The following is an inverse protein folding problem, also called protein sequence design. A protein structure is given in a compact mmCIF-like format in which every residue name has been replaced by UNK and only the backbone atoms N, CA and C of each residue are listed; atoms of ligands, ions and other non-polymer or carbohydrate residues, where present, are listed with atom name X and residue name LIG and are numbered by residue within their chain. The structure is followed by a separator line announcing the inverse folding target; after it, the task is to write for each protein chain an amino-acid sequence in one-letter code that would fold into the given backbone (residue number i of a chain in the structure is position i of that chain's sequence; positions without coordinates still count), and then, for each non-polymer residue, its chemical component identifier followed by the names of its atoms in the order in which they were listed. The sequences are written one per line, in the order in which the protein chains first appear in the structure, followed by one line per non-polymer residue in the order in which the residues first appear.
data_IF_330386115350
#
_entry.id   IF_330386115350
#
_cell.length_a   1.000
_cell.length_b   1.000
_cell.length_c   1.000
_cell.angle_alpha   90.00
_cell.angle_beta   90.00
_cell.angle_gamma   90.00
#
_symmetry.space_group_name_H-M   'P 1'
#
loop_
_entity.id
_entity.type
_entity.pdbx_description
1 polymer ?
#
# COMPACT_ATOMS: atom_id res chain seq x y z
N UNK A 1 1.75 0.71 5.71
CA UNK A 1 0.88 1.09 7.13
C UNK A 1 -0.31 0.75 6.77
N UNK A 2 -1.58 0.25 7.73
CA UNK A 2 -2.67 0.31 7.56
C UNK A 2 -3.25 1.33 8.32
N UNK A 3 -3.50 2.42 7.91
CA UNK A 3 -3.95 3.78 8.66
C UNK A 3 -5.82 3.56 8.74
N UNK A 4 -6.61 2.37 8.44
CA UNK A 4 -7.70 2.57 9.11
C UNK A 4 -7.42 1.46 10.19
N UNK A 5 -6.34 0.81 10.57
CA UNK A 5 -6.92 -0.05 11.69
C UNK A 5 -5.60 0.36 12.72
N UNK A 6 -5.08 1.56 12.58
CA UNK A 6 -3.97 1.76 13.65
C UNK A 6 -4.80 2.24 15.02
N UNK A 7 -4.51 1.75 16.07
CA UNK A 7 -4.62 2.57 17.07
C UNK A 7 -4.83 4.18 17.29
N UNK A 8 -5.84 4.31 18.44
CA UNK A 8 -6.14 5.98 18.52
C UNK A 8 -6.13 5.73 20.11
N UNK A 9 -5.36 6.80 20.86
CA UNK A 9 -5.16 6.69 22.62
C UNK A 9 -5.28 8.07 22.72
N UNK A 10 -5.78 8.74 23.38
CA UNK A 10 -5.72 9.67 23.95
C UNK A 10 -4.73 10.11 25.22
N UNK A 11 -3.96 11.37 25.14
CA UNK A 11 -3.05 11.41 26.47
C UNK A 11 -3.17 12.59 26.79
N UNK A 12 -3.61 12.90 27.94
CA UNK A 12 -4.05 13.77 28.46
C UNK A 12 -4.69 14.09 29.69
N UNK A 13 -5.35 14.86 30.62
CA UNK A 13 -6.37 15.10 31.42
C UNK A 13 -7.56 14.82 30.65
N UNK A 14 -8.78 13.88 31.65
CA UNK A 14 -10.35 13.73 31.01
C UNK A 14 -10.83 14.85 30.70
N UNK A 15 -11.13 14.79 29.38
CA UNK A 15 -11.68 16.10 28.60
C UNK A 15 -13.12 15.95 28.82
N UNK A 16 -13.63 17.68 29.04
CA UNK A 16 -15.00 17.70 29.12
C UNK A 16 -15.41 17.46 28.24
N UNK A 17 -17.24 17.44 28.42
CA UNK A 17 -18.13 17.13 27.31
C UNK A 17 -18.04 18.34 26.59
N UNK A 18 -17.65 19.74 26.10
CA UNK A 18 -17.59 20.98 25.69
C UNK A 18 -16.35 20.91 25.18
N UNK A 19 -15.22 20.39 25.42
CA UNK A 19 -14.20 19.85 24.77
C UNK A 19 -13.99 19.01 23.36
N UNK A 20 -14.64 17.72 23.94
CA UNK A 20 -14.89 16.55 23.16
C UNK A 20 -15.98 17.09 21.60
N UNK A 21 -16.69 18.13 22.10
CA UNK A 21 -18.09 18.39 21.14
C UNK A 21 -17.26 19.49 20.08
N UNK A 22 -16.32 20.38 20.73
CA UNK A 22 -15.63 21.61 19.81
C UNK A 22 -14.43 20.32 18.66
N UNK A 23 -13.73 19.36 19.27
CA UNK A 23 -12.72 18.23 18.82
C UNK A 23 -13.46 17.87 17.92
N UNK A 24 -14.35 16.86 18.02
CA UNK A 24 -15.11 16.27 16.82
C UNK A 24 -15.72 17.52 15.89
N UNK A 25 -16.25 18.67 16.42
CA UNK A 25 -16.74 19.32 15.17
C UNK A 25 -15.78 20.15 14.66
N UNK A 26 -14.40 20.24 15.16
CA UNK A 26 -13.20 20.17 14.06
C UNK A 26 -12.76 19.64 12.92
N UNK A 27 -12.92 18.19 13.52
CA UNK A 27 -12.69 16.89 12.61
C UNK A 27 -13.30 16.84 11.50
N UNK A 28 -15.03 17.10 11.80
CA UNK A 28 -15.89 16.06 10.80
C UNK A 28 -15.82 16.51 9.64
N UNK A 29 -15.15 17.57 9.14
CA UNK A 29 -15.11 18.06 7.47
C UNK A 29 -13.67 17.60 7.17
N UNK A 30 -12.61 17.30 7.62
CA UNK A 30 -11.47 17.25 7.32
C UNK A 30 -11.51 15.57 6.58
N UNK A 31 -10.26 15.87 5.55
CA UNK A 31 -10.10 14.73 4.76
C UNK A 31 -9.19 13.69 5.03
N UNK A 32 -8.00 14.89 6.05
CA UNK A 32 -6.63 13.82 6.67
C UNK A 32 -6.60 12.87 7.69
N UNK A 33 -6.14 11.37 7.22
CA UNK A 33 -6.13 10.56 7.80
C UNK A 33 -6.44 10.65 9.22
N UNK A 34 -5.64 11.02 9.77
CA UNK A 34 -5.30 11.77 11.71
C UNK A 34 -6.78 12.09 12.25
N UNK A 35 -7.68 13.28 11.31
CA UNK A 35 -8.81 13.48 11.59
C UNK A 35 -9.99 12.60 11.23
N UNK A 36 -9.96 12.37 10.21
CA UNK A 36 -11.04 10.97 10.43
C UNK A 36 -10.89 10.20 11.16
N UNK A 37 -9.79 9.99 11.82
CA UNK A 37 -9.30 9.10 13.49
C UNK A 37 -9.76 9.33 14.62
N UNK A 38 -10.13 10.82 14.38
CA UNK A 38 -10.24 11.56 16.12
C UNK A 38 -11.72 11.90 15.59
N UNK A 39 -12.34 12.08 14.51
CA UNK A 39 -13.66 12.09 14.25
C UNK A 39 -14.50 10.83 14.64
N UNK A 40 -13.74 9.45 14.03
CA UNK A 40 -14.78 8.50 14.50
C UNK A 40 -14.02 7.84 15.95
N UNK A 41 -13.01 8.63 16.97
CA UNK A 41 -12.89 8.16 17.92
C UNK A 41 -13.89 8.84 18.80
N UNK A 42 -14.73 9.68 18.70
CA UNK A 42 -16.07 10.38 19.23
C UNK A 42 -16.80 9.92 18.93
N UNK A 43 -17.29 9.61 17.80
CA UNK A 43 -18.67 9.43 17.23
C UNK A 43 -20.10 8.70 17.50
N UNK A 44 -19.17 7.36 18.73
CA UNK A 44 -20.06 6.43 18.87
C UNK A 44 -20.39 7.71 20.54
N UNK A 45 -19.75 8.25 20.84
CA UNK A 45 -20.29 9.17 22.00
C UNK A 45 -21.44 9.40 21.95
N UNK A 46 -21.96 9.85 20.84
CA UNK A 46 -22.98 10.78 20.73
C UNK A 46 -23.38 12.03 21.16
N UNK A 47 -22.02 13.05 20.82
CA UNK A 47 -21.69 14.33 20.53
C UNK A 47 -22.69 15.10 19.83
N UNK A 48 -22.72 16.40 20.90
CA UNK A 48 -23.21 17.36 19.26
C UNK A 48 -22.88 18.11 18.20
N UNK A 49 -22.97 18.26 17.46
CA UNK A 49 -22.31 19.06 16.47
C UNK A 49 -22.57 20.17 16.41
N UNK A 50 -21.22 21.09 17.28
CA UNK A 50 -21.20 22.77 16.63
C UNK A 50 -20.68 22.73 15.48
N UNK A 51 -21.63 24.48 14.91
CA UNK A 51 -20.78 24.94 13.85
C UNK A 51 -20.02 26.06 13.87
N UNK A 52 -18.43 25.68 13.42
CA UNK A 52 -17.22 26.63 13.82
C UNK A 52 -17.91 27.50 12.67
N UNK A 53 -17.71 28.82 13.19
CA UNK A 53 -17.95 30.43 12.70
C UNK A 53 -16.75 30.50 11.43
N UNK A 54 -15.52 29.68 11.77
CA UNK A 54 -14.03 30.10 10.95
C UNK A 54 -13.77 28.57 11.02
N UNK A 55 -13.38 27.73 9.93
CA UNK A 55 -12.35 26.62 9.64
C UNK A 55 -11.09 26.80 9.08
N UNK A 56 -10.00 26.61 9.18
CA UNK A 56 -9.15 26.79 8.19
C UNK A 56 -8.29 25.35 8.07
N UNK A 57 -8.05 24.61 7.37
CA UNK A 57 -7.09 23.33 7.59
C UNK A 57 -5.75 23.47 6.31
N UNK A 58 -4.80 23.92 7.39
CA UNK A 58 -3.61 24.09 6.98
C UNK A 58 -3.14 22.75 6.58
N UNK A 59 -2.67 22.69 5.26
CA UNK A 59 -1.85 21.25 4.63
C UNK A 59 -0.95 20.60 5.32
N UNK A 60 -0.28 19.42 5.67
CA UNK A 60 0.50 18.64 5.77
C UNK A 60 1.31 19.22 7.65
N UNK A 61 0.19 20.41 8.29
CA UNK A 61 0.52 20.98 9.51
C UNK A 61 -1.05 20.54 9.96
N UNK A 62 -2.30 20.92 10.07
CA UNK A 62 -3.42 20.88 11.50
C UNK A 62 -4.71 21.83 10.95
N UNK A 63 -5.51 21.66 11.54
CA UNK A 63 -6.72 22.34 11.84
C UNK A 63 -6.32 23.83 12.57
N UNK A 64 -7.40 24.86 12.29
CA UNK A 64 -7.58 26.06 13.34
C UNK A 64 -9.54 26.59 13.13
N UNK A 65 -9.90 25.95 13.91
CA UNK A 65 -10.99 26.29 14.42
C UNK A 65 -11.60 27.32 15.07
N UNK A 66 -12.63 28.55 14.86
CA UNK A 66 -13.23 28.81 15.75
C UNK A 66 -14.37 29.08 16.32
N UNK A 67 -15.26 29.08 17.47
CA UNK A 67 -16.66 28.81 18.29
C UNK A 67 -16.92 30.25 19.07
N UNK A 68 -17.32 30.96 18.38
CA UNK A 68 -17.78 32.48 19.36
C UNK A 68 -17.00 32.74 19.83
N UNK A 69 -16.75 32.39 21.25
CA UNK A 69 -15.14 33.06 22.06
C UNK A 69 -14.19 32.08 21.85
N UNK A 70 -14.40 30.45 21.59
CA UNK A 70 -13.34 29.51 21.70
C UNK A 70 -12.53 29.74 20.35
N UNK A 71 -11.28 29.18 20.72
CA UNK A 71 -10.74 28.97 19.52
C UNK A 71 -9.71 27.48 19.56
N UNK A 72 -9.76 26.61 18.47
CA UNK A 72 -9.31 25.12 18.69
C UNK A 72 -8.34 24.92 17.88
N UNK A 73 -6.74 24.85 18.17
CA UNK A 73 -5.67 24.10 17.14
C UNK A 73 -5.55 22.58 17.07
N UNK A 74 -5.43 21.99 16.05
CA UNK A 74 -5.42 20.55 16.26
C UNK A 74 -4.33 20.32 15.38
N UNK A 75 -3.47 19.70 15.75
CA UNK A 75 -2.20 19.88 14.40
C UNK A 75 -0.76 19.11 15.20
N UNK A 76 0.44 19.20 14.67
CA UNK A 76 1.39 18.69 14.66
C UNK A 76 2.32 19.84 15.89
N UNK A 77 2.95 19.31 16.26
CA UNK A 77 3.72 20.10 17.34
C UNK A 77 4.54 21.51 16.84
N UNK A 78 4.95 21.60 15.89
CA UNK A 78 5.58 22.80 15.13
C UNK A 78 4.09 23.85 14.81
N UNK A 79 3.30 23.10 14.07
CA UNK A 79 1.69 24.30 14.26
C UNK A 79 1.37 24.86 15.49
N UNK A 80 1.08 23.67 16.33
CA UNK A 80 0.93 24.38 17.73
C UNK A 80 1.99 25.71 18.26
N UNK A 81 3.22 25.25 18.22
CA UNK A 81 3.74 26.27 18.78
C UNK A 81 3.79 27.29 17.78
N UNK A 82 3.92 27.27 16.30
CA UNK A 82 3.59 28.44 15.38
C UNK A 82 2.61 29.04 15.85
N UNK A 83 1.43 28.74 16.13
CA UNK A 83 -0.10 29.61 16.14
C UNK A 83 -0.60 29.98 17.31
N UNK A 84 0.11 28.97 18.58
CA UNK A 84 -0.24 29.70 19.80
C UNK A 84 0.71 29.83 20.47
N UNK A 85 2.06 29.47 19.99
CA UNK A 85 3.52 30.07 21.17
C UNK A 85 3.35 28.54 22.52
N UNK A 86 2.69 27.66 22.64
CA UNK A 86 2.61 26.77 23.43
C UNK A 86 3.65 25.86 22.72
N UNK A 87 4.38 25.58 23.58
CA UNK A 87 5.52 24.56 23.48
C UNK A 87 4.80 22.72 24.36
N UNK A 88 4.52 21.87 23.12
CA UNK A 88 4.13 20.48 23.95
C UNK A 88 4.84 19.66 24.56
N UNK A 89 4.34 18.94 25.07
CA UNK A 89 5.28 17.83 25.60
C UNK A 89 5.70 17.30 24.57
N UNK A 90 7.18 17.16 24.32
CA UNK A 90 8.03 16.16 23.00
C UNK A 90 8.26 14.52 23.57
N UNK A 91 6.64 14.04 22.97
CA UNK A 91 6.85 12.42 23.08
C UNK A 91 7.96 11.68 22.57
N UNK A 92 9.10 11.29 23.71
CA UNK A 92 9.72 10.39 22.78
C UNK A 92 9.19 9.36 22.70
N UNK A 93 7.97 9.12 22.25
CA UNK A 93 7.45 7.66 21.66
C UNK A 93 7.90 7.73 20.33
N UNK A 94 7.79 6.18 20.11
CA UNK A 94 7.70 6.06 18.31
C UNK A 94 6.84 5.79 17.45
N UNK A 95 5.74 7.18 18.25
CA UNK A 95 4.05 7.22 17.70
C UNK A 95 3.85 8.81 17.21
N UNK A 96 3.21 8.32 16.25
CA UNK A 96 2.60 10.01 15.68
C UNK A 96 1.75 10.18 16.71
N UNK A 97 1.62 12.11 16.53
CA UNK A 97 1.01 12.80 17.81
C UNK A 97 0.30 13.81 17.18
N UNK A 98 -1.12 14.16 17.30
CA UNK A 98 -1.74 15.16 16.78
C UNK A 98 -2.15 16.05 18.37
N UNK A 99 -1.62 16.94 18.55
CA UNK A 99 -1.56 17.98 19.62
C UNK A 99 -2.66 18.84 19.54
N UNK A 100 -3.85 19.10 21.09
CA UNK A 100 -5.06 19.96 20.71
C UNK A 100 -4.41 20.89 21.72
N UNK A 101 -5.10 22.09 21.26
CA UNK A 101 -4.58 23.22 22.64
C UNK A 101 -6.54 24.25 22.38
N UNK A 102 -6.64 24.22 23.05
CA UNK A 102 -8.20 24.77 23.13
C UNK A 102 -7.86 26.69 23.84
N UNK A 103 -8.11 27.48 23.65
CA UNK A 103 -8.16 28.80 24.00
C UNK A 103 -6.41 29.65 24.78
N UNK A 104 -5.52 28.80 23.89
CA UNK A 104 -4.22 28.88 24.98
C UNK A 104 -4.00 27.92 26.04
N UNK A 105 -4.77 26.92 26.02
CA UNK A 105 -4.66 26.02 27.46
C UNK A 105 -4.37 24.59 26.32
N UNK A 106 -3.03 23.82 26.45
CA UNK A 106 -2.80 22.38 26.07
C UNK A 106 -3.75 21.42 27.06
N UNK A 107 -4.43 20.95 25.62
CA UNK A 107 -4.99 19.81 26.50
C UNK A 107 -5.08 18.55 26.87
N UNK A 108 -4.02 18.06 25.61
CA UNK A 108 -3.66 16.94 25.39
C UNK A 108 -3.39 16.35 24.44
N UNK A 109 -2.89 15.55 23.72
CA UNK A 109 -2.54 14.73 22.13
C UNK A 109 -3.57 13.84 21.98
N UNK A 110 -3.65 13.29 21.00
CA UNK A 110 -3.84 11.94 20.00
C UNK A 110 -2.44 11.18 19.77
N UNK A 111 -2.25 10.08 20.66
CA UNK A 111 -1.04 9.48 20.17
C UNK A 111 -1.87 8.24 18.86
N UNK A 112 -1.12 8.22 17.39
CA UNK A 112 -1.86 7.23 16.89
C UNK A 112 -0.56 5.88 16.87
N UNK A 113 -0.71 4.56 16.97
CA UNK A 113 0.20 3.56 16.72
C UNK A 113 0.10 3.37 15.48
N UNK A 114 1.14 3.38 14.72
CA UNK A 114 1.22 2.98 13.23
C UNK A 114 1.51 1.19 13.46
N UNK A 115 1.05 0.30 12.87
CA UNK A 115 1.05 -0.41 12.39
C UNK A 115 1.49 -1.57 11.62
N UNK A 116 2.02 -2.45 11.02
CA UNK A 116 2.09 -2.77 9.90
C UNK A 116 0.75 -3.60 9.76
N UNK A 117 0.02 -3.75 8.27
CA UNK A 117 -0.64 -4.41 7.96
C UNK A 117 -0.54 -6.02 8.37
N UNK A 118 -1.27 -6.68 8.64
CA UNK A 118 -1.29 -7.96 9.50
C UNK A 118 -0.18 -8.60 7.87
N UNK A 119 0.97 -9.75 8.65
CA UNK A 119 1.42 -10.58 7.64
C UNK A 119 2.54 -9.91 6.80
N UNK A 120 2.79 -8.51 6.99
CA UNK A 120 3.25 -8.15 6.71
C UNK A 120 5.25 -8.14 7.02
N UNK A 121 5.00 -8.17 8.16
CA UNK A 121 6.33 -8.45 9.18
C UNK A 121 6.59 -9.47 8.42
N UNK A 122 5.99 -11.20 8.75
CA UNK A 122 6.68 -11.82 7.77
C UNK A 122 7.15 -12.23 6.58
N UNK A 123 6.53 -11.28 5.27
CA UNK A 123 6.51 -10.90 4.06
C UNK A 123 8.03 -10.31 3.91
N UNK A 124 8.17 -9.30 4.83
CA UNK A 124 9.29 -8.00 4.49
C UNK A 124 10.77 -9.22 5.35
N UNK A 125 10.81 -10.30 5.87
CA UNK A 125 11.67 -10.89 6.40
C UNK A 125 12.02 -11.63 5.48
N UNK A 126 10.96 -12.44 4.38
CA UNK A 126 10.85 -13.46 3.52
C UNK A 126 11.78 -12.79 2.22
N UNK A 127 11.75 -11.55 1.77
CA UNK A 127 11.77 -10.73 0.81
C UNK A 127 13.43 -10.24 0.76
N UNK A 128 13.55 -9.93 2.08
CA UNK A 128 14.49 -9.51 2.78
C UNK A 128 15.98 -10.57 2.15
N UNK A 129 15.38 -11.95 2.50
CA UNK A 129 16.14 -13.08 2.06
C UNK A 129 16.72 -13.15 0.21
N UNK A 130 15.50 -12.54 -0.39
CA UNK A 130 15.84 -12.89 -1.69
C UNK A 130 16.46 -11.45 -2.44
N UNK A 131 16.00 -10.60 -2.39
CA UNK A 131 16.00 -9.21 -2.65
C UNK A 131 16.24 -8.10 -1.75
N UNK A 132 17.00 -7.08 -2.37
CA UNK A 132 16.98 -5.84 -1.87
C UNK A 132 16.21 -4.57 -2.05
N UNK A 133 15.59 -5.14 -0.60
CA UNK A 133 14.65 -4.13 -0.47
C UNK A 133 15.02 -2.41 -0.15
N UNK A 134 14.16 -1.66 -0.34
CA UNK A 134 14.14 -0.20 -0.26
C UNK A 134 12.89 0.35 0.08
N UNK A 135 12.73 1.42 0.89
CA UNK A 135 11.60 2.09 1.83
C UNK A 135 11.51 3.58 1.15
N UNK A 136 10.79 3.72 0.77
CA UNK A 136 10.40 5.80 -0.14
C UNK A 136 9.75 6.12 0.38
N UNK A 137 9.50 6.89 1.55
CA UNK A 137 8.70 7.43 1.90
C UNK A 137 8.54 9.24 1.88
N UNK A 138 7.36 9.52 1.91
CA UNK A 138 6.72 10.95 1.94
C UNK A 138 6.75 11.51 3.38
N UNK A 139 6.58 10.62 4.37
CA UNK A 139 7.07 10.78 5.57
C UNK A 139 8.12 11.13 6.39
N UNK A 140 7.98 11.65 7.35
CA UNK A 140 9.19 11.84 8.41
C UNK A 140 10.12 10.70 8.97
N UNK A 141 11.33 10.91 9.26
CA UNK A 141 11.88 9.56 9.55
C UNK A 141 11.74 9.41 11.02
N UNK A 142 11.27 10.17 11.51
CA UNK A 142 10.53 9.56 13.17
C UNK A 142 9.60 8.38 13.22
N UNK A 143 9.01 8.38 11.96
CA UNK A 143 7.53 7.70 12.03
C UNK A 143 8.63 6.33 11.85
N UNK A 144 9.32 5.84 10.82
CA UNK A 144 9.80 4.68 10.20
C UNK A 144 11.05 4.07 11.23
N UNK A 145 11.54 4.64 12.15
CA UNK A 145 12.88 4.06 12.64
C UNK A 145 12.16 2.81 13.68
N UNK A 146 11.48 2.03 13.24
CA UNK A 146 11.01 0.74 13.64
C UNK A 146 11.23 -0.15 12.81
N UNK A 147 10.90 -0.05 11.26
CA UNK A 147 10.80 -0.57 9.74
C UNK A 147 13.16 -0.73 10.02
N UNK A 148 13.67 -0.24 10.73
CA UNK A 148 15.12 -0.44 10.81
C UNK A 148 15.07 -1.58 10.35
N UNK A 149 14.38 -2.83 11.34
CA UNK A 149 14.74 -4.24 11.50
C UNK A 149 14.70 -4.93 10.01
N UNK A 150 13.83 -4.19 9.29
CA UNK A 150 13.70 -5.08 7.57
C UNK A 150 14.53 -4.49 6.67
N UNK A 151 15.21 -3.22 6.78
CA UNK A 151 15.62 -2.41 5.73
C UNK A 151 16.97 -1.96 6.46
N UNK A 152 18.07 -1.63 5.73
CA UNK A 152 19.02 -0.95 6.13
C UNK A 152 18.80 0.29 6.30
N UNK A 153 18.41 0.97 7.34
CA UNK A 153 18.39 1.89 7.60
C UNK A 153 19.35 3.24 7.10
N UNK A 154 21.13 2.91 7.16
CA UNK A 154 21.64 3.95 7.16
C UNK A 154 21.93 3.88 4.68
N UNK A 155 21.25 2.87 4.63
CA UNK A 155 21.52 2.32 3.11
C UNK A 155 20.32 2.63 2.23
N UNK A 156 18.98 1.55 2.53
CA UNK A 156 17.82 1.46 1.79
C UNK A 156 16.36 1.96 2.68
N UNK A 157 17.12 3.02 3.27
CA UNK A 157 15.76 4.11 3.52
C UNK A 157 15.42 5.29 3.52
N UNK A 158 14.66 5.62 2.50
CA UNK A 158 14.48 7.41 1.96
C UNK A 158 13.43 7.34 2.80
N UNK A 159 13.92 8.49 3.93
CA UNK A 159 12.16 9.57 4.33
C UNK A 159 12.20 11.33 3.28
N UNK A 160 11.42 11.63 3.65
CA UNK A 160 10.76 12.79 3.29
C UNK A 160 10.61 13.12 1.65
N UNK A 161 10.66 12.04 0.94
CA UNK A 161 10.50 11.88 -0.51
C UNK A 161 9.89 12.61 -1.41
N UNK A 162 9.56 13.26 -1.69
CA UNK A 162 8.65 14.18 -2.97
C UNK A 162 8.46 13.02 -4.37
N UNK A 163 7.44 12.91 -4.90
CA UNK A 163 7.12 11.48 -5.83
C UNK A 163 8.20 12.00 -7.03
N UNK A 164 8.88 13.09 -7.43
CA UNK A 164 9.68 13.24 -8.34
C UNK A 164 11.07 12.78 -7.86
N UNK A 165 11.00 12.91 -6.43
CA UNK A 165 12.43 12.22 -6.07
C UNK A 165 12.82 10.46 -5.73
N UNK A 166 11.19 9.90 -5.47
CA UNK A 166 10.85 9.10 -5.77
C UNK A 166 11.04 8.25 -7.25
N UNK A 167 10.57 8.89 -8.16
CA UNK A 167 10.86 8.45 -9.90
C UNK A 167 12.16 8.45 -10.18
N UNK A 168 13.15 9.73 -9.56
CA UNK A 168 14.16 9.74 -10.10
C UNK A 168 15.14 8.61 -9.42
N UNK A 169 14.28 7.67 -8.07
CA UNK A 169 15.29 6.50 -7.66
C UNK A 169 15.16 5.47 -8.22
N UNK A 170 13.75 5.43 -8.49
CA UNK A 170 13.39 4.08 -9.37
C UNK A 170 14.59 4.10 -10.42
N UNK A 171 14.54 5.28 -11.42
CA UNK A 171 15.07 5.47 -12.77
C UNK A 171 16.93 5.07 -12.53
N UNK A 172 16.91 5.67 -11.46
CA UNK A 172 19.00 5.37 -11.67
C UNK A 172 18.61 4.07 -10.80
N UNK A 173 17.83 3.35 -10.25
CA UNK A 173 18.16 1.63 -10.32
C UNK A 173 18.14 0.70 -11.77
N UNK A 174 16.87 1.61 -12.67
CA UNK A 174 17.03 0.89 -13.51
C UNK A 174 18.50 1.34 -14.76
N UNK A 175 18.71 2.94 -14.29
CA UNK A 175 19.98 2.76 -15.51
C UNK A 175 20.82 1.90 -15.40
N UNK A 176 21.18 1.04 -14.12
CA UNK A 176 22.04 0.50 -13.43
C UNK A 176 21.36 -1.24 -14.12
N UNK A 177 20.84 -0.97 -14.63
CA UNK A 177 20.46 -2.46 -14.82
C UNK A 177 19.46 -3.15 -14.07
N UNK A 178 19.10 -2.72 -12.91
CA UNK A 178 18.61 -3.64 -11.80
C UNK A 178 16.87 -3.97 -12.41
N UNK A 179 16.11 -4.81 -12.43
CA UNK A 179 15.19 -4.97 -12.11
C UNK A 179 14.01 -4.29 -11.24
N UNK A 180 13.37 -3.99 -10.99
CA UNK A 180 12.51 -2.88 -9.93
C UNK A 180 11.03 -3.09 -10.21
N UNK A 181 11.42 -4.26 -9.27
CA UNK A 181 9.24 -3.72 -8.60
C UNK A 181 9.05 -3.21 -7.92
N UNK A 182 8.22 -2.03 -7.69
CA UNK A 182 7.61 -1.43 -7.15
C UNK A 182 5.97 -1.31 -7.06
N UNK A 183 6.21 -0.72 -5.29
CA UNK A 183 4.64 -1.15 -4.71
C UNK A 183 4.31 -0.15 -4.33
N UNK A 184 2.62 0.82 -4.57
CA UNK A 184 2.94 2.14 -3.99
C UNK A 184 1.05 2.32 -3.54
N UNK A 185 0.84 3.58 -3.11
CA UNK A 185 -0.12 3.92 -3.05
C UNK A 185 -1.17 3.98 -4.21
N UNK A 186 -0.32 4.31 -5.32
CA UNK A 186 -0.76 4.62 -6.97
C UNK A 186 -0.91 6.15 -7.02
N UNK A 187 -1.41 7.26 -6.35
CA UNK A 187 -1.58 8.20 -6.33
C UNK A 187 -0.61 8.88 -7.15
N UNK A 188 0.21 8.98 -5.10
CA UNK A 188 1.58 9.75 -5.54
C UNK A 188 2.76 9.56 -5.94
N UNK A 189 2.44 8.06 -6.15
CA UNK A 189 3.70 6.94 -6.37
C UNK A 189 3.98 6.47 -7.95
N UNK A 190 2.50 7.16 -8.99
CA UNK A 190 2.23 6.96 -10.25
C UNK A 190 3.60 6.99 -11.33
N UNK A 191 4.00 7.74 -11.21
CA UNK A 191 5.48 8.40 -11.86
C UNK A 191 6.34 7.18 -11.52
N UNK A 192 6.61 6.80 -10.42
CA UNK A 192 7.50 5.91 -10.09
C UNK A 192 7.54 4.25 -10.33
N UNK A 193 6.25 4.16 -9.88
CA UNK A 193 5.37 2.95 -10.47
C UNK A 193 5.36 2.68 -12.28
N UNK A 194 5.15 3.52 -12.70
CA UNK A 194 5.14 3.80 -14.27
C UNK A 194 6.47 3.70 -14.86
N UNK A 195 7.61 4.01 -14.72
CA UNK A 195 8.66 4.43 -14.63
C UNK A 195 9.78 2.41 -14.07
N UNK A 196 9.21 2.11 -13.11
CA UNK A 196 9.46 0.58 -12.52
C UNK A 196 9.73 -0.33 -13.40
N UNK A 197 10.17 -1.47 -13.67
CA UNK A 197 9.94 -2.73 -14.38
C UNK A 197 8.74 -3.43 -14.30
N UNK A 198 8.41 -3.39 -13.31
CA UNK A 198 6.91 -3.81 -12.39
C UNK A 198 6.35 -2.73 -11.47
N UNK A 199 5.60 -2.25 -11.53
CA UNK A 199 4.92 -1.51 -11.00
C UNK A 199 3.45 -2.11 -10.37
N UNK A 200 3.34 -1.89 -8.86
CA UNK A 200 1.97 -2.86 -8.24
C UNK A 200 1.34 -1.62 -7.40
N UNK A 201 0.23 -0.77 -7.83
CA UNK A 201 -0.94 0.08 -6.89
C UNK A 201 -1.68 -0.81 -5.85
N UNK A 202 -1.52 -0.63 -4.64
CA UNK A 202 -2.18 -1.35 -3.78
C UNK A 202 -3.52 -0.55 -3.91
N UNK A 203 -4.76 -0.54 -3.50
CA UNK A 203 -6.22 0.20 -3.64
C UNK A 203 -6.75 -0.84 -2.03
N UNK A 204 -7.21 -0.31 -1.48
CA UNK A 204 -8.15 -0.70 -0.37
C UNK A 204 -9.26 -0.46 -0.54
N UNK A 205 -9.93 0.56 -1.70
CA UNK A 205 -10.91 0.64 -2.29
C UNK A 205 -11.20 0.50 -3.94
N UNK A 206 -11.81 0.09 -4.80
CA UNK A 206 -11.53 -0.72 -5.77
C UNK A 206 -11.71 0.63 -7.04
N UNK A 207 -12.08 1.79 -6.36
CA UNK A 207 -12.55 2.98 -6.94
C UNK A 207 -11.39 4.08 -6.76
N UNK A 208 -10.23 3.82 -6.75
CA UNK A 208 -8.76 4.27 -6.55
C UNK A 208 -8.13 3.56 -7.78
N UNK A 209 -8.50 3.73 -9.02
CA UNK A 209 -7.75 3.14 -9.97
C UNK A 209 -6.78 4.10 -10.53
N UNK A 210 -5.32 3.72 -10.62
CA UNK A 210 -4.51 4.29 -11.26
C UNK A 210 -4.05 3.90 -12.43
N UNK A 211 -4.40 4.45 -13.60
CA UNK A 211 -3.37 3.82 -15.00
C UNK A 211 -2.23 3.84 -15.01
N UNK A 212 -1.50 4.11 -14.68
CA UNK A 212 -0.31 4.34 -14.39
C UNK A 212 0.43 3.18 -13.72
N UNK A 213 0.30 1.51 -13.51
CA UNK A 213 0.52 0.58 -13.10
C UNK A 213 0.39 -0.77 -13.63
N UNK A 214 1.14 -1.67 -13.44
CA UNK A 214 1.22 -2.87 -14.69
C UNK A 214 -0.08 -3.69 -13.55
N UNK A 215 -0.06 -3.63 -12.15
CA UNK A 215 -1.10 -4.20 -11.61
C UNK A 215 -1.87 -3.96 -10.28
N UNK A 216 -2.82 -3.78 -10.33
CA UNK A 216 -3.50 -3.28 -8.55
C UNK A 216 -3.77 -4.76 -8.07
N UNK A 217 -2.97 -4.16 -6.49
CA UNK A 217 -3.58 -5.24 -5.68
C UNK A 217 -4.46 -4.71 -4.26
N UNK A 218 -5.21 -5.37 -3.85
CA UNK A 218 -6.17 -5.31 -2.52
C UNK A 218 -4.85 -5.42 -1.44
N UNK A 219 -5.37 -4.27 -0.81
CA UNK A 219 -3.99 -4.25 0.15
C UNK A 219 -4.14 -4.77 1.11
N UNK A 220 -5.31 -5.91 1.63
CA UNK A 220 -5.28 -7.32 2.05
C UNK A 220 -4.56 -8.29 1.86
N UNK A 221 -4.62 -8.49 0.29
CA UNK A 221 -3.35 -9.45 -0.08
C UNK A 221 -2.13 -8.85 -0.48
N UNK A 222 -1.74 -7.69 0.46
CA UNK A 222 -0.25 -7.40 -0.11
C UNK A 222 0.69 -8.50 1.18
N UNK A 223 0.49 -9.35 1.88
CA UNK A 223 0.90 -10.15 2.44
C UNK A 223 1.02 -11.93 1.58
N UNK A 224 0.50 -11.56 0.39
CA UNK A 224 0.83 -12.60 -0.34
C UNK A 224 1.82 -12.09 -1.60
N UNK A 225 2.34 -11.30 -1.39
CA UNK A 225 3.19 -10.62 -2.49
C UNK A 225 4.35 -11.83 -2.79
N UNK A 226 5.00 -12.50 -1.77
CA UNK A 226 5.61 -13.81 -1.98
C UNK A 226 5.09 -14.91 -2.52
N UNK A 227 4.60 -15.21 -2.56
CA UNK A 227 3.65 -16.06 -3.04
C UNK A 227 3.07 -15.69 -4.75
N UNK A 228 3.16 -14.45 -5.36
CA UNK A 228 2.54 -14.04 -6.50
C UNK A 228 3.49 -14.10 -7.26
N UNK A 229 4.37 -13.54 -6.40
CA UNK A 229 6.09 -13.96 -7.18
C UNK A 229 7.19 -15.16 -7.55
N UNK A 230 6.39 -15.74 -6.65
CA UNK A 230 6.43 -17.72 -7.13
C UNK A 230 5.50 -18.08 -7.87
N UNK A 231 4.42 -18.01 -7.84
CA UNK A 231 3.45 -18.33 -9.01
C UNK A 231 4.03 -17.83 -10.38
N UNK A 232 4.35 -16.69 -10.64
CA UNK A 232 4.96 -16.10 -11.79
C UNK A 232 6.18 -17.05 -12.27
N UNK A 233 6.87 -17.13 -11.32
CA UNK A 233 8.18 -18.13 -11.99
C UNK A 233 7.56 -19.64 -12.14
N UNK A 234 6.38 -20.24 -11.79
CA UNK A 234 6.08 -21.34 -12.22
C UNK A 234 5.26 -21.18 -12.98
N UNK A 235 4.38 -20.32 -13.81
CA UNK A 235 3.35 -20.17 -14.67
C UNK A 235 4.48 -20.15 -15.62
N UNK A 236 5.90 -19.36 -15.79
CA UNK A 236 6.44 -18.84 -17.02
C UNK A 236 7.08 -20.79 -17.33
N UNK A 237 7.61 -21.56 -16.29
CA UNK A 237 8.06 -22.97 -16.32
C UNK A 237 6.82 -23.75 -16.84
N UNK A 238 5.45 -23.52 -16.84
CA UNK A 238 4.26 -23.98 -17.34
C UNK A 238 4.38 -23.50 -18.76
N UNK A 239 4.59 -22.28 -18.94
CA UNK A 239 4.56 -21.63 -20.61
C UNK A 239 5.39 -22.85 -21.40
N UNK A 240 6.88 -22.68 -20.52
CA UNK A 240 7.56 -23.33 -21.58
C UNK A 240 7.37 -25.16 -21.86
N UNK A 241 7.17 -25.99 -20.92
CA UNK A 241 6.25 -27.19 -20.95
C UNK A 241 5.66 -27.28 -21.70
N UNK A 242 4.63 -26.33 -22.49
CA UNK A 242 3.49 -26.21 -23.21
C UNK A 242 4.21 -25.99 -24.54
N UNK A 243 5.03 -25.22 -24.64
CA UNK A 243 6.02 -24.95 -26.16
C UNK A 243 6.62 -26.44 -26.45
N UNK A 244 7.29 -27.21 -25.47
CA UNK A 244 7.85 -28.43 -25.51
C UNK A 244 6.84 -29.23 -26.00
N UNK A 245 5.70 -29.52 -25.25
CA UNK A 245 4.54 -30.24 -25.92
C UNK A 245 3.89 -30.17 -27.52
N UNK A 246 3.80 -28.54 -27.65
CA UNK A 246 3.70 -27.91 -29.24
C UNK A 246 4.46 -28.43 -29.66
N UNK A 247 6.37 -28.64 -29.55
CA UNK A 247 7.29 -29.09 -30.54
C UNK A 247 6.93 -30.57 -30.87
N UNK A 248 6.67 -31.53 -29.77
CA UNK A 248 6.47 -32.60 -29.75
C UNK A 248 5.04 -33.32 -30.49
N UNK A 249 4.17 -32.28 -30.93
CA UNK A 249 2.88 -32.64 -31.44
C UNK A 249 3.40 -32.57 -33.10
N UNK A 250 4.19 -30.76 -33.38
CA UNK A 250 4.65 -30.84 -34.84
C UNK A 250 5.60 -31.66 -35.23
N UNK A 251 6.69 -32.54 -34.65
CA UNK A 251 7.62 -33.46 -34.98
C UNK A 251 6.92 -34.61 -35.23
N UNK A 252 6.19 -34.76 -34.59
CA UNK A 252 4.96 -36.18 -34.78
C UNK A 252 4.32 -36.17 -35.98
N UNK A 253 3.48 -35.16 -36.09
CA UNK A 253 2.69 -34.72 -37.27
C UNK A 253 3.53 -34.31 -38.30
N UNK A 254 4.72 -34.25 -38.55
CA UNK A 254 5.70 -33.65 -40.02
C UNK A 254 6.38 -35.20 -40.03
N UNK A 255 6.76 -35.98 -38.78
CA UNK A 255 7.34 -37.23 -39.21
C UNK A 255 6.38 -38.39 -40.25
N UNK A 256 4.89 -38.47 -39.33
CA UNK A 256 3.79 -38.90 -40.19
C UNK A 256 3.62 -38.49 -42.05
N UNK A 257 3.86 -37.02 -41.93
CA UNK A 257 3.94 -36.30 -43.09
C UNK A 257 4.94 -36.83 -44.06
N UNK A 258 6.10 -36.82 -43.83
CA UNK A 258 7.11 -37.15 -44.96
C UNK A 258 7.12 -38.57 -44.81
N UNK A 259 6.79 -39.55 -43.94
CA UNK A 259 6.44 -41.02 -44.47
C UNK A 259 5.45 -40.81 -45.16
N UNK A 260 4.70 -40.50 -45.34
CA UNK A 260 3.32 -40.61 -46.32
C UNK A 260 2.52 -41.43 -45.74
N UNK A 261 2.42 -41.12 -44.23
CA UNK A 261 1.28 -41.66 -43.46
C UNK A 261 -0.04 -40.80 -42.98
N UNK A 262 0.20 -39.14 -43.22
CA UNK A 262 -0.85 -38.17 -43.01
C UNK A 262 -1.92 -38.21 -43.73
N UNK A 263 -2.75 -39.09 -43.69
CA UNK A 263 -4.09 -38.72 -44.47
C UNK A 263 -4.90 -37.76 -43.65
N UNK A 264 -5.70 -36.92 -44.90
CA UNK A 264 -6.39 -35.42 -44.66
C UNK A 264 -6.74 -35.24 -43.31
N UNK A 265 -7.79 -36.61 -43.28
CA UNK A 265 -8.36 -37.39 -41.90
C UNK A 265 -7.92 -36.74 -40.53
N UNK A 266 -6.17 -37.50 -40.49
CA UNK A 266 -5.28 -37.63 -39.90
C UNK A 266 -5.17 -36.19 -39.42
N UNK A 267 -4.90 -35.63 -40.41
CA UNK A 267 -4.40 -34.32 -40.03
C UNK A 267 -5.67 -33.46 -39.59
N UNK A 268 -6.51 -33.62 -40.01
CA UNK A 268 -7.71 -32.82 -39.66
C UNK A 268 -8.00 -32.90 -37.79
N UNK A 269 -8.00 -33.91 -37.35
CA UNK A 269 -7.82 -34.52 -36.07
C UNK A 269 -6.99 -34.37 -35.26
N UNK A 270 -5.44 -34.05 -35.61
CA UNK A 270 -4.48 -33.68 -34.75
C UNK A 270 -4.44 -32.44 -34.38
N UNK A 271 -4.59 -31.35 -35.40
CA UNK A 271 -4.43 -29.92 -35.28
C UNK A 271 -5.19 -29.52 -34.24
N UNK A 272 -6.79 -29.90 -34.10
CA UNK A 272 -7.72 -29.40 -32.92
C UNK A 272 -7.32 -30.14 -31.75
N UNK A 273 -7.12 -31.48 -31.56
CA UNK A 273 -6.09 -31.94 -30.67
C UNK A 273 -5.12 -31.44 -30.23
N UNK A 274 -4.32 -31.02 -30.93
CA UNK A 274 -2.94 -30.42 -29.97
C UNK A 274 -3.45 -29.44 -29.46
N UNK A 275 -4.02 -28.23 -29.76
CA UNK A 275 -4.57 -27.32 -29.21
C UNK A 275 -5.37 -27.50 -28.07
N UNK A 276 -6.40 -28.32 -28.20
CA UNK A 276 -7.32 -28.85 -26.57
C UNK A 276 -6.32 -29.08 -25.74
N UNK A 277 -5.57 -29.66 -26.24
CA UNK A 277 -4.23 -30.74 -25.15
C UNK A 277 -3.32 -29.86 -24.21
N UNK A 278 -2.93 -29.05 -25.01
CA UNK A 278 -2.45 -27.83 -24.72
C UNK A 278 -3.08 -26.53 -23.77
N UNK A 279 -4.38 -26.05 -24.05
CA UNK A 279 -4.96 -25.87 -23.09
C UNK A 279 -5.62 -26.48 -22.25
N UNK A 280 -6.04 -27.56 -22.39
CA UNK A 280 -6.23 -28.20 -20.86
C UNK A 280 -5.24 -28.46 -20.31
N UNK A 281 -3.76 -28.52 -20.74
CA UNK A 281 -2.92 -29.09 -19.48
C UNK A 281 -2.57 -27.74 -18.69
N UNK A 282 -2.25 -26.85 -19.44
CA UNK A 282 -1.77 -25.18 -19.13
C UNK A 282 -3.10 -24.26 -18.19
N UNK A 283 -4.19 -24.77 -18.40
CA UNK A 283 -5.21 -24.62 -17.33
C UNK A 283 -5.09 -25.27 -16.52
N UNK A 284 -5.62 -26.69 -16.46
CA UNK A 284 -5.22 -27.71 -15.22
C UNK A 284 -3.96 -27.42 -14.51
N UNK A 285 -3.04 -27.01 -14.75
CA UNK A 285 -1.38 -26.90 -14.62
C UNK A 285 -1.34 -25.62 -13.62
N UNK A 286 -2.08 -24.46 -14.18
CA UNK A 286 -2.05 -23.36 -13.71
C UNK A 286 -2.91 -23.11 -12.31
N UNK A 287 -4.08 -23.64 -12.53
CA UNK A 287 -5.09 -24.29 -11.33
C UNK A 287 -4.34 -24.87 -10.46
N UNK A 288 -4.35 -25.56 -10.35
CA UNK A 288 -3.67 -26.83 -9.50
C UNK A 288 -2.35 -26.24 -8.52
N UNK A 289 -1.29 -25.32 -9.33
CA UNK A 289 -0.68 -24.53 -8.64
C UNK A 289 -1.21 -23.79 -7.86
N UNK A 290 -2.15 -22.44 -8.05
CA UNK A 290 -2.55 -21.59 -7.38
C UNK A 290 -3.36 -22.02 -6.27
N UNK A 291 -3.93 -23.28 -6.34
CA UNK A 291 -4.50 -24.09 -5.42
C UNK A 291 -3.88 -24.01 -4.53
N UNK A 292 -2.44 -25.07 -4.76
CA UNK A 292 -1.33 -25.59 -3.61
C UNK A 292 -0.56 -24.34 -3.06
N UNK A 293 -0.88 -22.94 -3.40
CA UNK A 293 -0.30 -22.25 -2.60
C UNK A 293 -1.35 -20.93 -2.45
N UNK A 294 -2.37 -21.37 -1.81
CA UNK A 294 -3.22 -20.94 -1.51
C UNK A 294 -3.98 -19.59 -2.17
N UNK A 295 -3.55 -19.32 -3.60
CA UNK A 295 -4.30 -17.70 -4.45
C UNK A 295 -5.24 -18.36 -4.74
N UNK A 296 -6.03 -17.00 -4.39
CA UNK A 296 -7.72 -16.94 -5.22
C UNK A 296 -7.65 -17.12 -6.82
N UNK A 297 -8.04 -18.11 -7.54
CA UNK A 297 -8.42 -17.78 -8.93
C UNK A 297 -10.38 -17.47 -8.94
N UNK A 298 -10.31 -16.25 -9.28
CA UNK A 298 -11.36 -15.94 -9.55
C UNK A 298 -11.64 -16.32 -11.60
N UNK A 299 -12.36 -17.36 -11.78
CA UNK A 299 -12.84 -17.51 -13.03
C UNK A 299 -13.84 -17.65 -13.74
#
# INVERSE_FOLDING_TARGET
TDSEKAEITFIGNALTEDEKELIFSSTKNSTHPYSKKIYGFFKEEGLNYSIPERIEEIRGKGIHASFQQTNVHIGSNSFIEEYTGIKTPISGTKSSHVYIVIDYKFVGSFEFKNHLRIGVDKLLNKLKAAFNLYLLSGDNQKDGLWLAKYFDADKNMYFNQSPQQKLAFVASLSDIQKKVLMIGDGLNDAGALNKSHFGIALSDKTSSFSPACDAILDGNELQNIDKLIEFSKVSISIVHFSFGLSLLYNITGLSFAITGHLSPLVAAILMPLSSITIMAFTTFATRLKARKMGLKIWV
#
